data_IF_266654303158
#
_entry.id   IF_266654303158
#
_cell.length_a   1.000
_cell.length_b   1.000
_cell.length_c   1.000
_cell.angle_alpha   90.00
_cell.angle_beta   90.00
_cell.angle_gamma   90.00
#
_symmetry.space_group_name_H-M   'P 1'
#
loop_
_entity.id
_entity.type
_entity.pdbx_description
1 polymer ?
#
# COMPACT_ATOMS: atom_id res chain seq x y z
N UNK A 1 -16.04 13.79 20.87
CA UNK A 1 -15.01 14.17 19.69
C UNK A 1 -14.91 13.22 18.74
N UNK A 2 -15.31 13.18 17.45
CA UNK A 2 -15.14 12.73 15.98
C UNK A 2 -13.59 12.65 16.09
N UNK A 3 -12.86 11.61 15.91
CA UNK A 3 -11.73 11.65 15.14
C UNK A 3 -11.85 11.56 13.75
N UNK A 4 -11.59 12.52 12.92
CA UNK A 4 -11.70 12.55 11.47
C UNK A 4 -10.46 11.46 11.10
N UNK A 5 -10.49 10.68 10.38
CA UNK A 5 -9.35 9.78 9.72
C UNK A 5 -8.40 11.27 9.25
N UNK A 6 -7.28 11.54 9.44
CA UNK A 6 -6.44 12.20 8.94
C UNK A 6 -5.94 11.18 7.83
N UNK A 7 -5.68 11.96 6.30
CA UNK A 7 -4.75 10.93 5.66
C UNK A 7 -3.60 10.87 6.36
N UNK A 8 -2.96 10.00 6.08
CA UNK A 8 -1.71 9.57 6.18
C UNK A 8 -0.56 9.35 5.14
N UNK A 9 0.54 10.40 4.52
CA UNK A 9 1.56 11.07 3.61
C UNK A 9 2.78 9.90 3.86
N UNK A 10 3.02 9.23 3.18
CA UNK A 10 5.07 8.42 3.30
C UNK A 10 5.36 8.37 2.37
N UNK A 11 6.95 8.96 1.92
CA UNK A 11 7.32 8.64 0.70
C UNK A 11 8.03 7.27 0.48
N UNK A 12 7.71 6.67 -0.49
CA UNK A 12 8.23 4.91 -0.88
C UNK A 12 8.93 4.84 -1.95
N UNK A 13 10.21 4.64 -1.47
CA UNK A 13 11.12 3.83 -2.83
C UNK A 13 10.54 3.12 -3.71
N UNK A 14 10.39 3.69 -4.90
CA UNK A 14 10.13 2.50 -6.16
C UNK A 14 11.36 2.74 -7.35
N UNK A 15 11.25 1.04 -7.72
CA UNK A 15 11.88 1.27 -9.03
C UNK A 15 11.25 1.09 -10.25
N UNK A 16 11.06 2.12 -11.11
CA UNK A 16 10.71 1.82 -12.35
C UNK A 16 11.01 0.33 -12.89
N UNK A 17 10.50 0.41 -14.18
CA UNK A 17 10.62 -0.71 -15.08
C UNK A 17 11.79 -0.71 -15.79
N UNK A 18 12.18 0.57 -15.82
CA UNK A 18 13.95 1.09 -16.45
C UNK A 18 15.02 0.06 -15.33
N UNK A 19 14.74 0.23 -14.32
CA UNK A 19 15.72 -0.02 -13.48
C UNK A 19 15.75 1.57 -12.38
N UNK A 20 15.39 2.29 -12.50
CA UNK A 20 15.72 3.76 -11.86
C UNK A 20 15.07 3.60 -10.38
N UNK A 21 15.64 4.40 -9.37
CA UNK A 21 15.48 4.38 -7.94
C UNK A 21 14.65 6.13 -7.95
N UNK A 22 13.34 6.13 -7.78
CA UNK A 22 12.68 7.44 -7.19
C UNK A 22 12.03 7.24 -5.98
N UNK A 23 11.95 8.43 -5.11
CA UNK A 23 10.99 8.26 -3.99
C UNK A 23 9.68 8.69 -4.61
N UNK A 24 8.36 8.55 -4.32
CA UNK A 24 6.98 8.43 -4.36
C UNK A 24 6.38 9.06 -3.18
N UNK A 25 6.13 10.27 -3.41
CA UNK A 25 4.32 10.56 -2.07
C UNK A 25 3.56 9.90 -2.00
N UNK A 26 3.02 8.78 -1.06
CA UNK A 26 2.04 8.26 -0.92
C UNK A 26 1.27 8.68 -0.28
N UNK A 27 -0.07 9.44 -0.51
CA UNK A 27 -1.32 9.32 0.45
C UNK A 27 -2.35 8.07 0.54
N UNK A 28 -3.11 8.15 1.35
CA UNK A 28 -3.77 7.06 2.18
C UNK A 28 -4.70 7.64 3.24
N UNK A 29 -6.28 8.00 2.55
CA UNK A 29 -7.37 8.18 3.48
C UNK A 29 -7.67 6.54 4.54
N UNK A 30 -7.32 6.63 5.34
CA UNK A 30 -7.78 5.59 6.00
C UNK A 30 -9.61 5.32 5.81
N UNK A 31 -9.89 4.62 5.10
CA UNK A 31 -11.36 3.92 4.90
C UNK A 31 -11.29 2.87 6.71
N UNK A 32 -12.43 3.03 7.08
CA UNK A 32 -13.16 1.84 8.00
C UNK A 32 -13.15 0.64 7.22
N UNK A 33 -12.23 -0.03 7.86
CA UNK A 33 -12.21 -1.83 7.03
C UNK A 33 -13.42 -1.97 7.06
N UNK A 34 -14.04 -2.36 5.58
CA UNK A 34 -14.44 -3.09 5.01
C UNK A 34 -13.94 -4.67 5.35
N UNK A 35 -14.02 -5.30 6.03
CA UNK A 35 -13.72 -6.61 6.10
C UNK A 35 -13.67 -7.40 4.76
N UNK A 36 -12.24 -7.35 4.05
CA UNK A 36 -11.96 -7.83 2.42
C UNK A 36 -11.46 -8.97 2.93
N UNK A 37 -12.26 -9.98 2.03
CA UNK A 37 -11.74 -11.79 2.20
C UNK A 37 -10.74 -11.57 1.53
N UNK A 38 -10.29 -12.81 2.86
CA UNK A 38 -8.70 -13.26 2.70
C UNK A 38 -7.96 -13.92 1.55
N UNK A 39 -7.87 -13.04 0.45
CA UNK A 39 -7.48 -14.03 -0.51
C UNK A 39 -6.57 -14.77 -0.19
N UNK A 40 -6.33 -16.13 0.00
CA UNK A 40 -4.82 -16.84 0.71
C UNK A 40 -3.82 -16.94 -0.64
N UNK A 41 -2.59 -16.39 -0.50
CA UNK A 41 -0.75 -16.57 -1.05
C UNK A 41 -1.24 -18.35 -1.68
N UNK A 42 -1.74 -17.60 -3.00
CA UNK A 42 -1.02 -18.70 -3.83
C UNK A 42 0.31 -19.07 -3.81
N UNK A 43 1.01 -19.68 -3.47
CA UNK A 43 2.38 -20.00 -3.09
C UNK A 43 2.47 -21.25 -4.33
N UNK A 44 3.84 -20.70 -5.08
CA UNK A 44 4.03 -21.49 -6.51
C UNK A 44 5.54 -21.34 -6.65
N UNK A 45 6.51 -22.15 -6.05
CA UNK A 45 7.21 -22.56 -5.80
C UNK A 45 8.02 -23.18 -6.68
N UNK A 46 8.42 -22.77 -8.35
CA UNK A 46 8.82 -24.17 -8.86
C UNK A 46 10.16 -24.47 -8.61
N UNK A 47 10.74 -25.68 -8.75
CA UNK A 47 11.81 -26.51 -8.70
C UNK A 47 12.40 -27.06 -10.12
#
# INVERSE_FOLDING_TARGET
>A
MRINPCPQARWVPVVDSAGHRHMEMRWTVPAKPTAQPATAPSTSRAA
#
